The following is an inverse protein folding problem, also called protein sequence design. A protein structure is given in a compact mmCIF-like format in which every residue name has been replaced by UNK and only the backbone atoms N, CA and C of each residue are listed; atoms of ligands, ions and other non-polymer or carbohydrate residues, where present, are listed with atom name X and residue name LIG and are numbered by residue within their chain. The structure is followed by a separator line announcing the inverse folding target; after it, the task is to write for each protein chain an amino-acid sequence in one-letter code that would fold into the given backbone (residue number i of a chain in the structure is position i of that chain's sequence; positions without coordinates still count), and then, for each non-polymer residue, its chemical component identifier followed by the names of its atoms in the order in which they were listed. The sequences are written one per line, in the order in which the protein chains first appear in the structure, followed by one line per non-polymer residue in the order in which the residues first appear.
data_IF_896829925536
#
_entry.id   IF_896829925536
#
_cell.length_a   1.000
_cell.length_b   1.000
_cell.length_c   1.000
_cell.angle_alpha   90.00
_cell.angle_beta   90.00
_cell.angle_gamma   90.00
#
_symmetry.space_group_name_H-M   'P 1'
#
loop_
_entity.id
_entity.type
_entity.pdbx_description
1 polymer ?
#
# COMPACT_ATOMS: atom_id res chain seq x y z
N UNK A 1 -3.20 3.81 11.43
CA UNK A 1 -3.33 2.69 12.48
C UNK A 1 -1.77 2.10 13.13
N UNK A 2 -1.18 2.13 14.03
CA UNK A 2 0.09 1.34 14.32
C UNK A 2 0.27 -0.10 14.32
N UNK A 3 1.08 -0.69 13.88
CA UNK A 3 1.50 -1.77 13.70
C UNK A 3 1.69 -2.58 15.46
N UNK A 4 0.78 -3.73 15.00
CA UNK A 4 0.86 -4.76 16.73
C UNK A 4 1.73 -5.36 16.83
N UNK A 5 2.76 -4.80 18.40
CA UNK A 5 3.99 -6.01 18.44
C UNK A 5 3.61 -6.90 19.37
N UNK A 6 4.01 -8.22 19.21
CA UNK A 6 4.14 -8.87 20.44
C UNK A 6 5.87 -9.02 20.98
N UNK A 7 5.57 -8.94 22.24
CA UNK A 7 7.34 -8.70 22.91
C UNK A 7 7.22 -10.62 23.62
N UNK A 8 7.97 -11.26 22.94
CA UNK A 8 8.20 -12.96 24.09
C UNK A 8 9.32 -12.27 24.74
N UNK A 9 9.49 -13.07 25.93
CA UNK A 9 11.28 -13.01 26.84
C UNK A 9 10.65 -14.38 28.17
N UNK A 10 11.93 -14.96 28.46
CA UNK A 10 11.40 -15.61 29.90
C UNK A 10 11.16 -14.21 30.80
N UNK A 11 11.15 -14.67 32.38
CA UNK A 11 10.73 -13.78 33.38
C UNK A 11 11.80 -12.95 33.66
N UNK A 12 13.09 -13.63 33.59
CA UNK A 12 14.18 -13.05 33.83
C UNK A 12 14.66 -11.96 32.61
N UNK A 13 14.77 -12.07 31.49
CA UNK A 13 14.80 -11.36 30.47
C UNK A 13 12.93 -9.65 30.65
N UNK A 14 12.37 -9.88 30.85
CA UNK A 14 11.40 -8.95 31.62
C UNK A 14 11.54 -7.42 31.26
N UNK A 15 13.05 -7.25 32.31
CA UNK A 15 13.39 -5.70 32.11
C UNK A 15 13.99 -5.53 30.41
N UNK A 16 14.32 -6.54 29.78
CA UNK A 16 14.83 -6.08 28.61
C UNK A 16 13.55 -6.02 27.74
N UNK A 17 12.94 -7.02 27.88
CA UNK A 17 11.09 -6.43 26.84
C UNK A 17 10.72 -5.23 27.45
N UNK A 18 10.49 -4.94 28.88
CA UNK A 18 10.26 -3.46 28.97
C UNK A 18 10.55 -2.26 28.16
N UNK A 19 12.43 -2.54 28.51
CA UNK A 19 13.17 -1.52 27.36
C UNK A 19 12.66 -1.87 26.22
N UNK A 20 12.40 -2.42 25.26
CA UNK A 20 12.30 -2.96 24.48
C UNK A 20 11.13 -2.10 23.65
N UNK A 21 10.17 -2.53 24.51
CA UNK A 21 8.78 -1.77 24.56
C UNK A 21 8.40 -0.48 24.53
N UNK A 22 9.27 0.65 25.51
CA UNK A 22 9.45 1.89 25.96
C UNK A 22 9.87 2.16 24.73
N UNK A 23 11.53 1.61 24.02
CA UNK A 23 11.59 2.37 23.24
C UNK A 23 10.74 2.77 21.63
N UNK A 24 10.13 1.65 21.41
CA UNK A 24 9.49 1.28 20.01
C UNK A 24 7.81 2.15 20.30
N UNK A 25 7.51 2.40 21.33
CA UNK A 25 6.00 2.52 21.76
C UNK A 25 5.62 3.62 20.96
N UNK A 26 6.52 4.86 20.84
CA UNK A 26 6.17 5.67 19.22
C UNK A 26 5.64 5.39 18.13
N UNK A 27 5.99 4.40 17.86
CA UNK A 27 6.06 4.05 16.38
C UNK A 27 4.52 2.90 16.45
N UNK A 28 4.67 1.76 17.29
CA UNK A 28 3.78 0.62 17.53
C UNK A 28 2.83 0.61 18.86
N UNK A 29 1.80 -0.74 18.68
CA UNK A 29 1.20 -1.05 19.79
C UNK A 29 1.77 -2.49 20.10
N UNK A 30 2.34 -1.80 21.35
CA UNK A 30 3.36 -3.27 21.96
C UNK A 30 2.89 -3.75 23.09
N UNK A 31 2.62 -4.87 22.83
CA UNK A 31 1.91 -6.08 24.25
C UNK A 31 3.15 -6.92 24.71
N UNK A 32 3.99 -6.80 25.75
CA UNK A 32 4.66 -8.08 26.77
C UNK A 32 3.61 -8.94 27.11
N UNK A 33 4.50 -10.47 26.58
CA UNK A 33 3.61 -11.52 27.25
C UNK A 33 2.95 -11.25 28.34
N UNK A 34 3.52 -10.62 29.48
CA UNK A 34 2.90 -10.72 30.96
C UNK A 34 2.04 -9.81 30.78
N UNK A 35 1.78 -8.72 30.18
CA UNK A 35 0.39 -7.72 29.69
C UNK A 35 -0.52 -7.85 29.39
N UNK A 36 -1.61 -9.26 30.19
CA UNK A 36 -2.98 -9.45 29.64
C UNK A 36 -2.87 -10.53 28.89
N UNK A 37 -2.01 -10.94 27.75
CA UNK A 37 -1.79 -11.96 27.01
C UNK A 37 -2.38 -13.40 27.02
N UNK A 38 -1.51 -13.97 28.52
CA UNK A 38 -1.85 -15.23 29.24
C UNK A 38 -3.37 -15.31 29.66
N UNK A 39 -4.26 -15.77 29.55
CA UNK A 39 -6.31 -15.38 30.39
C UNK A 39 -6.51 -16.32 31.56
N UNK A 40 -6.86 -16.23 32.64
CA UNK A 40 -7.25 -16.72 33.16
C UNK A 40 -8.28 -17.97 32.74
N UNK A 41 -8.32 -19.50 33.08
CA UNK A 41 -8.65 -20.75 32.24
C UNK A 41 -8.83 -20.97 31.27
N UNK A 42 -7.55 -20.28 30.24
CA UNK A 42 -7.09 -20.61 28.90
C UNK A 42 -6.11 -21.59 29.58
N UNK A 43 -5.44 -22.26 28.36
CA UNK A 43 -3.94 -22.76 27.88
C UNK A 43 -2.96 -21.97 27.26
N UNK A 44 -2.14 -21.96 27.94
CA UNK A 44 -0.99 -20.99 27.37
C UNK A 44 -1.08 -20.98 25.67
N UNK A 45 -1.15 -22.29 25.00
CA UNK A 45 -0.93 -22.46 23.58
C UNK A 45 -2.11 -21.77 22.72
N UNK A 46 -3.83 -22.16 23.91
CA UNK A 46 -4.63 -21.00 22.96
C UNK A 46 -4.52 -19.48 22.99
N UNK A 47 -3.89 -19.25 24.25
CA UNK A 47 -3.23 -17.32 24.55
C UNK A 47 -2.44 -17.18 23.09
N UNK A 48 -1.41 -17.64 23.03
CA UNK A 48 -0.90 -17.82 22.07
C UNK A 48 -1.32 -18.17 20.78
N UNK A 49 -1.93 -18.99 20.25
CA UNK A 49 -2.77 -18.97 19.13
C UNK A 49 -3.38 -17.75 18.66
N UNK A 50 -4.53 -16.92 19.68
CA UNK A 50 -4.90 -15.91 19.70
C UNK A 50 -3.79 -14.69 19.48
N UNK A 51 -3.23 -14.55 20.12
CA UNK A 51 -2.10 -13.37 19.73
C UNK A 51 -1.68 -13.23 18.50
N UNK A 52 -1.65 -14.69 17.91
CA UNK A 52 -0.79 -14.78 16.16
C UNK A 52 -1.48 -14.24 15.61
N UNK A 53 -3.17 -13.79 15.86
CA UNK A 53 -4.20 -13.64 15.19
C UNK A 53 -4.11 -11.84 15.18
N UNK A 54 -3.86 -11.18 16.71
CA UNK A 54 -3.75 -10.07 16.80
C UNK A 54 -2.60 -9.29 16.42
N UNK A 55 -1.45 -9.88 16.36
CA UNK A 55 0.02 -9.10 16.12
C UNK A 55 0.12 -9.28 14.91
N UNK A 56 1.29 -7.88 14.43
CA UNK A 56 1.50 -7.82 13.17
C UNK A 56 2.85 -8.24 12.96
N UNK A 57 3.96 -8.14 14.09
CA UNK A 57 5.16 -8.60 14.48
C UNK A 57 5.30 -9.31 15.58
N UNK A 58 6.59 -9.59 15.75
CA UNK A 58 6.64 -10.43 16.83
C UNK A 58 8.53 -10.13 17.42
N UNK A 59 8.54 -9.83 18.37
CA UNK A 59 10.30 -9.77 19.33
C UNK A 59 10.24 -10.38 20.21
N UNK A 60 11.58 -11.36 20.16
CA UNK A 60 11.85 -12.04 21.47
C UNK A 60 12.94 -12.03 22.03
N UNK A 61 13.31 -11.70 23.11
CA UNK A 61 14.44 -11.56 23.94
C UNK A 61 15.09 -13.09 23.94
N UNK A 62 15.81 -13.66 23.36
CA UNK A 62 16.77 -14.61 23.61
C UNK A 62 17.73 -14.36 24.57
N UNK A 63 18.01 -14.57 26.00
CA UNK A 63 18.66 -14.49 27.42
C UNK A 63 19.36 -16.27 27.81
N UNK A 64 20.63 -16.31 27.65
CA UNK A 64 20.96 -17.54 28.50
C UNK A 64 20.79 -18.35 30.01
N UNK A 65 18.75 -17.91 30.22
CA UNK A 65 18.52 -17.99 31.58
C UNK A 65 18.46 -19.80 31.71
N UNK A 66 18.77 -20.50 30.92
CA UNK A 66 18.65 -22.49 30.84
C UNK A 66 20.39 -22.72 30.59
N UNK A 67 20.22 -24.10 31.40
CA UNK A 67 21.93 -24.87 30.78
C UNK A 67 21.10 -26.23 30.18
N UNK A 68 21.62 -26.37 29.01
CA UNK A 68 21.65 -27.30 28.24
C UNK A 68 22.73 -28.50 28.06
N UNK A 69 22.49 -29.86 28.52
CA UNK A 69 23.59 -31.11 28.53
C UNK A 69 23.87 -31.75 27.37
N UNK A 70 24.47 -31.72 26.22
CA UNK A 70 24.80 -31.99 25.16
C UNK A 70 26.18 -32.96 24.75
N UNK A 71 26.34 -33.82 25.00
CA UNK A 71 27.09 -34.76 24.74
C UNK A 71 28.00 -34.49 25.79
N UNK A 72 27.61 -34.49 27.02
CA UNK A 72 28.21 -34.30 28.53
C UNK A 72 29.23 -32.86 28.49
N UNK A 73 28.95 -32.07 27.73
CA UNK A 73 29.32 -30.45 27.88
C UNK A 73 27.64 -29.91 28.06
N UNK A 74 28.47 -28.85 29.08
CA UNK A 74 27.51 -27.61 29.54
C UNK A 74 27.27 -26.30 28.45
N UNK A 75 26.41 -26.07 28.34
CA UNK A 75 25.93 -24.95 27.35
C UNK A 75 25.19 -23.41 28.04
N UNK A 76 25.24 -22.49 27.53
CA UNK A 76 24.01 -21.80 27.62
C UNK A 76 23.26 -21.88 26.76
N UNK A 77 21.94 -21.95 27.33
CA UNK A 77 20.47 -21.95 26.54
C UNK A 77 19.42 -21.29 26.48
N UNK A 78 18.76 -20.84 25.14
CA UNK A 78 17.94 -19.69 25.64
C UNK A 78 16.86 -20.88 25.90
N UNK A 79 15.53 -20.49 26.77
CA UNK A 79 14.45 -21.46 27.60
C UNK A 79 13.17 -21.97 26.76
N UNK A 80 13.21 -23.27 26.33
CA UNK A 80 12.81 -24.05 25.14
C UNK A 80 11.73 -23.15 25.11
N UNK A 81 10.43 -22.81 25.75
CA UNK A 81 9.50 -21.82 25.51
C UNK A 81 9.42 -20.74 24.92
N UNK A 82 10.45 -20.00 25.13
CA UNK A 82 10.90 -18.69 24.54
C UNK A 82 10.92 -19.00 22.77
N UNK A 83 11.81 -20.07 22.29
CA UNK A 83 12.27 -20.82 21.26
C UNK A 83 11.07 -21.39 20.77
N UNK A 84 9.85 -22.27 21.17
CA UNK A 84 8.69 -22.77 20.54
C UNK A 84 7.75 -21.40 20.69
N UNK A 85 7.93 -20.64 20.76
CA UNK A 85 7.06 -19.13 21.13
C UNK A 85 7.29 -18.60 19.68
N UNK A 86 8.53 -18.53 19.64
CA UNK A 86 9.23 -17.60 18.46
C UNK A 86 9.14 -18.42 17.48
N UNK A 87 9.21 -19.85 17.32
CA UNK A 87 8.89 -20.82 15.76
C UNK A 87 7.81 -20.80 15.69
N UNK A 88 6.44 -20.78 16.62
CA UNK A 88 5.41 -20.54 16.34
C UNK A 88 5.15 -19.25 15.13
N UNK A 89 5.74 -18.19 16.00
CA UNK A 89 5.20 -16.51 15.56
C UNK A 89 5.99 -16.95 14.27
N UNK A 90 6.93 -17.01 13.67
CA UNK A 90 7.76 -17.17 12.73
C UNK A 90 7.08 -17.93 11.41
N UNK A 91 6.08 -19.61 11.77
CA UNK A 91 4.94 -20.34 11.42
C UNK A 91 4.03 -19.67 10.80
N UNK A 92 3.45 -18.57 11.85
CA UNK A 92 2.45 -17.65 10.94
C UNK A 92 2.98 -16.63 10.33
N UNK A 93 3.30 -15.87 10.99
CA UNK A 93 3.81 -14.35 10.33
C UNK A 93 4.99 -14.21 9.45
N UNK A 94 5.25 -15.13 8.99
CA UNK A 94 6.86 -15.85 8.64
C UNK A 94 8.01 -14.75 9.19
N UNK A 95 9.12 -15.30 8.62
CA UNK A 95 10.46 -14.57 9.07
C UNK A 95 10.82 -13.31 8.93
N UNK A 96 10.06 -12.65 7.96
CA UNK A 96 10.31 -11.17 8.36
C UNK A 96 9.65 -10.31 8.95
N UNK A 97 8.67 -10.99 9.28
CA UNK A 97 7.95 -10.03 10.39
C UNK A 97 8.33 -10.83 12.11
N UNK A 98 9.56 -11.24 12.29
CA UNK A 98 10.11 -12.01 13.76
C UNK A 98 11.28 -11.55 13.82
N UNK A 99 11.21 -11.16 14.45
CA UNK A 99 12.76 -10.69 15.38
C UNK A 99 13.17 -10.95 16.54
N UNK A 100 14.41 -11.11 16.93
CA UNK A 100 15.15 -11.76 17.99
C UNK A 100 16.27 -11.22 17.96
N UNK A 101 16.68 -10.74 19.36
CA UNK A 101 17.86 -10.07 20.01
C UNK A 101 18.84 -11.36 21.19
N UNK A 102 20.07 -11.42 21.03
CA UNK A 102 20.79 -12.39 21.57
C UNK A 102 22.04 -11.14 22.86
N UNK A 103 22.31 -11.39 23.54
CA UNK A 103 23.36 -10.84 24.48
C UNK A 103 24.59 -10.76 23.43
N UNK A 104 25.32 -8.99 23.66
CA UNK A 104 26.74 -9.30 22.81
C UNK A 104 27.80 -10.20 23.49
N UNK A 105 27.80 -10.36 24.73
CA UNK A 105 28.72 -11.03 25.04
C UNK A 105 28.04 -12.26 25.55
N UNK A 106 27.30 -12.84 24.83
CA UNK A 106 26.57 -14.49 24.74
C UNK A 106 27.98 -15.37 24.47
N UNK A 107 29.17 -15.31 24.16
CA UNK A 107 29.67 -16.53 23.45
C UNK A 107 29.27 -17.84 22.70
N UNK A 108 29.35 -18.95 22.90
CA UNK A 108 28.62 -19.81 22.53
C UNK A 108 26.91 -20.14 22.75
N UNK A 109 26.23 -18.80 22.96
CA UNK A 109 24.66 -19.41 23.22
C UNK A 109 24.47 -20.27 21.98
N UNK A 110 23.73 -21.69 22.68
CA UNK A 110 23.04 -22.23 21.71
C UNK A 110 21.83 -22.26 21.56
N UNK A 111 21.74 -22.12 19.80
CA UNK A 111 20.69 -21.83 19.04
C UNK A 111 20.13 -23.11 17.91
N UNK A 112 18.69 -23.43 17.66
CA UNK A 112 18.35 -24.21 17.00
C UNK A 112 19.18 -23.70 15.43
N UNK A 113 19.75 -24.70 15.27
CA UNK A 113 20.50 -25.18 13.79
C UNK A 113 19.94 -23.84 12.41
N UNK A 114 18.86 -24.38 12.64
CA UNK A 114 17.44 -23.62 11.50
C UNK A 114 17.72 -21.96 11.52
N UNK A 115 17.68 -21.70 13.40
CA UNK A 115 18.20 -19.91 13.08
C UNK A 115 19.37 -19.87 12.92
N UNK A 116 20.43 -20.80 12.15
CA UNK A 116 22.02 -19.68 12.23
C UNK A 116 22.04 -19.09 10.70
N UNK A 117 20.87 -19.00 10.08
CA UNK A 117 20.38 -18.11 8.88
C UNK A 117 20.05 -16.81 9.39
N UNK A 118 19.37 -16.45 10.25
CA UNK A 118 18.89 -15.43 10.75
C UNK A 118 19.72 -14.82 11.39
N UNK A 119 19.89 -13.61 10.65
CA UNK A 119 20.73 -12.91 11.72
C UNK A 119 20.23 -12.12 13.31
N UNK A 120 20.43 -12.06 14.31
CA UNK A 120 19.98 -11.48 15.25
C UNK A 120 20.22 -10.56 16.02
N UNK A 121 19.64 -9.73 16.24
CA UNK A 121 20.05 -8.56 17.39
C UNK A 121 20.88 -8.49 18.18
N UNK A 122 21.25 -7.71 18.99
CA UNK A 122 22.35 -7.66 20.04
C UNK A 122 22.01 -6.69 21.16
N UNK A 123 22.19 -7.36 22.36
CA UNK A 123 21.56 -6.16 23.32
C UNK A 123 22.90 -6.45 24.61
N UNK A 124 23.10 -5.25 25.55
CA UNK A 124 24.08 -5.05 26.19
C UNK A 124 24.06 -5.21 27.67
N UNK A 125 25.03 -5.27 28.44
CA UNK A 125 24.59 -4.85 29.85
C UNK A 125 25.55 -3.64 30.07
N UNK A 126 25.07 -2.16 29.97
CA UNK A 126 25.56 -1.03 30.17
C UNK A 126 26.24 -0.43 31.75
N UNK A 127 27.35 -0.09 31.48
CA UNK A 127 28.12 0.27 33.27
C UNK A 127 27.14 0.98 34.05
N UNK A 128 25.75 2.37 33.05
CA UNK A 128 24.90 2.91 33.74
C UNK A 128 23.93 2.94 33.44
N UNK A 129 23.74 1.06 33.32
CA UNK A 129 22.70 0.07 33.90
C UNK A 129 21.63 0.76 33.32
N UNK A 130 21.40 1.49 31.84
CA UNK A 130 20.20 2.20 30.89
C UNK A 130 20.00 0.82 30.08
N UNK A 131 19.34 0.07 29.94
CA UNK A 131 18.46 -0.88 29.69
C UNK A 131 18.15 -0.27 28.27
N UNK A 132 17.16 0.79 28.21
CA UNK A 132 16.88 1.41 26.98
C UNK A 132 17.45 1.90 25.91
N UNK A 133 18.82 2.49 26.26
CA UNK A 133 20.20 2.41 25.65
C UNK A 133 20.80 1.43 25.06
N UNK A 134 20.56 -0.08 25.89
CA UNK A 134 21.48 -0.82 25.37
C UNK A 134 20.33 -1.91 24.12
N UNK A 135 18.96 -1.87 24.18
CA UNK A 135 18.04 -2.31 23.00
C UNK A 135 18.10 -1.50 21.75
N UNK A 136 18.58 -0.12 22.13
CA UNK A 136 18.17 1.07 20.94
C UNK A 136 18.79 0.62 19.93
N UNK A 137 20.04 -0.09 19.65
CA UNK A 137 20.05 -0.10 18.63
C UNK A 137 19.49 -1.06 17.81
N UNK A 138 19.34 -2.53 18.12
CA UNK A 138 18.00 -3.51 17.49
C UNK A 138 16.70 -2.53 17.40
N UNK A 139 16.36 -1.46 18.63
CA UNK A 139 14.84 -1.31 17.80
C UNK A 139 14.80 -0.39 17.04
N UNK A 140 16.29 0.57 16.49
CA UNK A 140 16.06 1.03 15.99
C UNK A 140 16.10 0.13 14.37
N UNK A 141 16.74 -0.77 14.07
CA UNK A 141 16.82 -1.85 12.75
C UNK A 141 15.56 -2.47 12.33
N UNK A 142 14.98 -2.66 13.95
CA UNK A 142 13.54 -2.98 13.99
C UNK A 142 12.20 -2.41 13.44
N UNK A 143 12.57 -1.00 13.62
CA UNK A 143 11.51 0.33 12.94
C UNK A 143 11.70 0.41 11.57
N UNK A 144 13.04 0.37 11.02
CA UNK A 144 13.02 0.61 9.95
C UNK A 144 12.77 -1.03 9.16
N UNK A 145 12.86 -1.90 9.37
CA UNK A 145 12.43 -3.08 8.96
C UNK A 145 10.33 -3.05 8.69
N UNK A 146 9.93 -2.79 10.32
CA UNK A 146 8.76 -2.89 10.02
C UNK A 146 7.62 -1.82 9.14
N UNK A 147 8.64 -0.64 8.94
CA UNK A 147 8.55 0.49 8.25
C UNK A 147 7.92 -0.07 6.83
N UNK A 148 9.36 -0.83 6.21
CA UNK A 148 9.22 -1.51 4.74
C UNK A 148 7.97 -2.25 4.24
N UNK A 149 7.59 -3.35 5.97
CA UNK A 149 6.51 -4.03 5.48
C UNK A 149 5.25 -3.67 5.82
N UNK A 150 5.09 -2.56 5.88
CA UNK A 150 3.59 -1.88 6.31
C UNK A 150 3.17 -1.45 5.06
N UNK A 151 1.91 -1.47 4.49
CA UNK A 151 0.47 -1.56 3.64
C UNK A 151 0.91 0.26 3.38
N UNK A 152 1.14 1.15 4.89
CA UNK A 152 1.68 2.18 4.33
C UNK A 152 2.67 2.73 3.63
N UNK A 153 3.96 1.66 3.43
CA UNK A 153 4.97 1.62 2.41
C UNK A 153 4.11 1.75 0.51
N UNK A 154 2.75 1.45 0.52
CA UNK A 154 2.11 1.30 -0.78
C UNK A 154 1.52 2.45 -0.80
N UNK A 155 1.22 3.20 0.23
CA UNK A 155 0.88 4.50 0.24
C UNK A 155 -0.46 4.06 0.02
N UNK A 156 -1.44 3.10 0.31
CA UNK A 156 -3.05 2.96 0.26
C UNK A 156 -3.34 3.66 1.57
N UNK A 157 -4.37 4.66 0.76
CA UNK A 157 -5.25 5.23 1.93
C UNK A 157 -6.63 4.87 2.15
N UNK A 158 -7.20 4.27 1.19
CA UNK A 158 -8.52 3.79 1.38
C UNK A 158 -8.55 3.01 0.14
N UNK A 159 -9.36 1.75 0.47
CA UNK A 159 -9.67 1.01 -0.20
C UNK A 159 -11.56 0.67 -0.69
N UNK A 160 -11.99 0.77 -1.58
CA UNK A 160 -13.50 0.24 -1.69
C UNK A 160 -14.17 0.00 -3.22
N UNK A 161 -15.12 0.03 -3.35
CA UNK A 161 -15.53 0.70 -4.69
C UNK A 161 -15.62 1.49 -5.18
N UNK A 162 -16.09 1.73 -6.68
CA UNK A 162 -15.59 2.99 -6.99
C UNK A 162 -16.74 4.25 -6.10
N UNK A 163 -17.91 3.80 -6.50
CA UNK A 163 -18.92 4.99 -5.75
C UNK A 163 -18.35 5.85 -4.04
N UNK A 164 -17.83 4.33 -3.57
CA UNK A 164 -17.51 4.74 -2.01
C UNK A 164 -16.56 6.32 -1.95
N UNK A 165 -15.96 6.91 -3.15
CA UNK A 165 -14.84 7.64 -3.77
C UNK A 165 -15.57 8.46 -4.12
N UNK A 166 -16.52 9.10 -4.24
CA UNK A 166 -17.71 10.34 -4.99
C UNK A 166 -17.23 11.43 -4.11
N UNK A 167 -17.32 11.16 -2.72
CA UNK A 167 -17.09 12.44 -1.91
C UNK A 167 -15.80 13.07 -2.02
N UNK A 168 -14.64 11.99 -1.81
CA UNK A 168 -13.14 12.29 -2.03
C UNK A 168 -13.12 13.02 -3.37
N UNK A 169 -13.38 12.61 -4.85
CA UNK A 169 -13.54 13.29 -6.20
C UNK A 169 -13.39 14.92 -5.69
N UNK A 170 -14.57 15.46 -4.91
CA UNK A 170 -14.75 16.89 -4.36
C UNK A 170 -13.60 17.45 -3.62
N UNK A 171 -13.30 17.31 -2.99
CA UNK A 171 -12.41 17.67 -1.90
C UNK A 171 -10.79 17.84 -3.04
N UNK A 172 -10.79 16.31 -3.60
CA UNK A 172 -9.26 16.39 -4.34
C UNK A 172 -8.91 17.07 -5.28
N UNK A 173 -9.88 17.43 -6.56
CA UNK A 173 -10.80 18.27 -7.47
C UNK A 173 -10.63 19.48 -6.74
N UNK A 174 -10.98 20.15 -5.51
CA UNK A 174 -10.50 21.84 -4.74
C UNK A 174 -8.97 21.93 -4.81
N UNK A 175 -8.63 20.64 -3.87
CA UNK A 175 -7.37 21.49 -3.80
C UNK A 175 -5.95 21.49 -4.86
N UNK A 176 -6.42 20.34 -5.58
CA UNK A 176 -4.83 20.41 -6.70
C UNK A 176 -4.95 21.62 -7.70
N UNK A 177 -3.80 21.41 -8.00
CA UNK A 177 -3.19 22.56 -9.26
C UNK A 177 -3.25 21.52 -10.70
N UNK A 178 -2.84 20.65 -10.15
CA UNK A 178 -2.49 19.72 -11.27
C UNK A 178 -3.73 18.22 -11.42
N UNK A 179 -4.14 17.71 -12.67
CA UNK A 179 -5.28 16.80 -12.60
C UNK A 179 -5.10 16.05 -13.67
N UNK A 180 -4.21 14.97 -13.77
CA UNK A 180 -4.51 13.71 -15.24
C UNK A 180 -5.62 12.81 -14.71
N UNK A 181 -6.72 12.07 -15.93
CA UNK A 181 -7.57 11.53 -15.80
C UNK A 181 -7.38 10.64 -17.46
N UNK A 182 -7.29 8.98 -16.78
CA UNK A 182 -7.06 7.99 -17.52
C UNK A 182 -8.28 6.76 -17.50
N UNK A 183 -8.77 7.32 -18.68
CA UNK A 183 -10.31 6.13 -18.35
C UNK A 183 -10.48 5.46 -20.17
N UNK A 184 -11.74 4.95 -20.14
CA UNK A 184 -12.06 4.96 -21.60
C UNK A 184 -13.19 5.90 -21.80
N UNK A 185 -14.51 6.00 -21.10
CA UNK A 185 -15.73 7.08 -21.50
C UNK A 185 -15.83 8.05 -19.88
N UNK A 186 -15.98 6.98 -18.87
CA UNK A 186 -16.25 7.68 -17.88
C UNK A 186 -17.34 8.70 -17.14
N UNK A 187 -18.83 7.92 -18.09
CA UNK A 187 -19.84 9.03 -18.54
C UNK A 187 -20.23 9.78 -17.04
N UNK A 188 -20.73 9.14 -16.32
CA UNK A 188 -21.43 9.47 -14.95
C UNK A 188 -20.40 10.19 -14.06
N UNK A 189 -19.34 10.16 -14.38
CA UNK A 189 -18.06 10.58 -13.72
C UNK A 189 -17.92 11.80 -14.04
N UNK A 190 -17.84 11.93 -15.54
CA UNK A 190 -17.87 13.56 -16.26
C UNK A 190 -18.78 14.09 -16.15
N UNK A 191 -20.14 13.54 -16.24
CA UNK A 191 -21.30 14.54 -16.13
C UNK A 191 -21.55 14.84 -14.79
N UNK A 192 -21.12 14.09 -13.48
CA UNK A 192 -21.27 14.19 -12.26
C UNK A 192 -20.40 15.78 -11.71
N UNK A 193 -19.32 15.47 -12.26
CA UNK A 193 -17.90 16.26 -11.92
C UNK A 193 -17.67 17.54 -13.39
N UNK A 194 -18.63 17.82 -13.41
CA UNK A 194 -18.51 18.57 -14.59
C UNK A 194 -18.28 20.03 -14.58
N UNK A 195 -18.53 20.54 -12.96
CA UNK A 195 -18.83 22.03 -12.65
C UNK A 195 -17.07 22.10 -11.92
N UNK A 196 -17.21 20.78 -11.19
CA UNK A 196 -15.92 20.57 -10.28
C UNK A 196 -14.84 20.80 -11.32
N UNK A 197 -14.61 20.18 -12.52
CA UNK A 197 -13.83 20.68 -13.71
C UNK A 197 -13.52 21.70 -13.97
N UNK A 198 -14.75 22.36 -14.32
CA UNK A 198 -14.78 24.20 -15.16
C UNK A 198 -13.98 24.79 -13.44
N UNK A 199 -15.14 24.61 -12.39
CA UNK A 199 -14.11 25.30 -11.41
C UNK A 199 -12.33 24.55 -10.98
N UNK A 200 -12.08 23.83 -11.17
CA UNK A 200 -10.18 23.61 -11.28
C UNK A 200 -9.91 24.57 -12.40
N UNK A 201 -10.41 24.82 -14.03
CA UNK A 201 -9.83 25.08 -14.70
C UNK A 201 -9.97 26.49 -14.32
N UNK A 202 -10.95 26.93 -13.89
CA UNK A 202 -10.65 28.86 -13.94
C UNK A 202 -10.19 29.03 -12.79
N UNK A 203 -9.62 28.25 -11.91
CA UNK A 203 -8.42 28.72 -10.45
C UNK A 203 -7.08 29.64 -11.29
N UNK A 204 -6.88 30.41 -10.60
CA UNK A 204 -5.53 31.24 -10.76
C UNK A 204 -4.30 29.88 -10.93
N UNK A 205 -4.38 29.18 -9.70
CA UNK A 205 -3.22 28.45 -9.33
C UNK A 205 -3.03 26.85 -10.14
N UNK A 206 -4.38 27.03 -11.22
CA UNK A 206 -4.71 25.11 -11.84
C UNK A 206 -3.72 25.92 -12.84
N UNK A 207 -2.88 24.50 -13.21
CA UNK A 207 -1.56 24.39 -13.96
C UNK A 207 -2.29 23.89 -15.00
N UNK A 208 -2.98 22.41 -15.17
CA UNK A 208 -2.86 20.92 -16.30
C UNK A 208 -4.17 20.48 -15.85
N UNK A 209 -4.32 20.10 -16.92
CA UNK A 209 -5.59 19.27 -16.94
C UNK A 209 -5.42 18.41 -18.03
N UNK A 210 -4.38 16.86 -17.68
CA UNK A 210 -4.30 16.12 -18.56
C UNK A 210 -5.74 15.42 -18.79
N UNK A 211 -5.85 14.98 -20.43
CA UNK A 211 -6.64 13.63 -20.52
C UNK A 211 -6.59 12.58 -21.34
N UNK A 212 -6.61 11.31 -20.82
CA UNK A 212 -6.48 10.24 -21.97
C UNK A 212 -7.23 9.46 -22.12
N UNK A 213 -7.48 9.45 -23.25
CA UNK A 213 -9.34 8.51 -23.64
C UNK A 213 -8.43 7.48 -24.98
N UNK A 214 -9.01 6.95 -25.10
CA UNK A 214 -9.43 5.61 -26.25
C UNK A 214 -9.08 6.55 -27.88
N UNK A 215 -8.39 6.34 -28.50
CA UNK A 215 -8.38 6.49 -30.15
C UNK A 215 -9.52 6.27 -30.48
N UNK A 216 -10.69 6.41 -30.78
CA UNK A 216 -11.82 5.92 -31.35
C UNK A 216 -11.58 5.43 -32.88
N UNK A 217 -10.79 5.90 -33.73
CA UNK A 217 -10.22 5.56 -34.97
C UNK A 217 -9.73 4.69 -35.35
N UNK A 218 -9.33 3.97 -34.09
CA UNK A 218 -8.62 2.45 -34.04
C UNK A 218 -9.23 1.39 -33.72
N UNK A 219 -9.59 0.84 -35.01
CA UNK A 219 -11.03 -0.28 -35.20
C UNK A 219 -10.21 -1.24 -34.30
N UNK A 220 -9.08 -1.41 -33.88
CA UNK A 220 -9.28 -2.82 -33.37
C UNK A 220 -9.09 -2.83 -32.04
N UNK A 221 -8.88 -1.62 -31.34
CA UNK A 221 -8.98 -0.75 -29.81
C UNK A 221 -10.08 -1.07 -29.64
N UNK A 222 -11.61 -0.15 -30.76
CA UNK A 222 -12.75 -0.38 -30.19
C UNK A 222 -13.35 -1.61 -30.47
N UNK A 223 -12.79 -2.34 -31.37
CA UNK A 223 -13.61 -3.69 -31.23
C UNK A 223 -13.37 -4.64 -29.83
N UNK A 224 -12.33 -4.31 -29.37
CA UNK A 224 -11.60 -5.22 -28.42
C UNK A 224 -12.42 -4.50 -26.83
N UNK A 225 -12.97 -3.09 -26.96
CA UNK A 225 -13.21 -2.70 -25.84
C UNK A 225 -14.96 -3.13 -26.01
N UNK A 226 -15.19 -2.85 -27.26
CA UNK A 226 -16.68 -3.79 -27.50
C UNK A 226 -17.49 -4.64 -26.75
N UNK A 227 -16.37 -5.93 -26.99
CA UNK A 227 -16.52 -6.83 -25.87
C UNK A 227 -16.31 -7.16 -24.70
N UNK A 228 -15.42 -6.32 -24.44
CA UNK A 228 -15.55 -6.19 -22.98
C UNK A 228 -16.00 -5.60 -21.55
N UNK A 229 -17.57 -4.70 -22.61
CA UNK A 229 -18.43 -4.59 -21.56
C UNK A 229 -19.65 -5.19 -22.12
N UNK A 230 -20.98 -5.11 -21.14
CA UNK A 230 -22.44 -4.98 -21.40
C UNK A 230 -22.90 -4.14 -22.50
N UNK A 231 -22.15 -2.91 -22.46
CA UNK A 231 -23.04 -1.91 -23.32
C UNK A 231 -22.00 -1.47 -24.20
N UNK A 232 -21.09 -2.68 -24.72
CA UNK A 232 -20.50 -2.81 -26.13
C UNK A 232 -20.59 -2.17 -27.07
N UNK A 233 -22.10 -2.58 -27.49
CA UNK A 233 -22.68 -1.68 -28.80
C UNK A 233 -22.82 -0.37 -28.98
N UNK A 234 -22.55 0.18 -28.28
CA UNK A 234 -22.24 1.42 -27.75
C UNK A 234 -21.14 2.49 -27.48
N UNK A 235 -19.83 1.53 -26.97
CA UNK A 235 -18.78 2.17 -26.78
C UNK A 235 -18.44 3.42 -27.72
N UNK A 236 -18.41 2.64 -29.04
CA UNK A 236 -17.89 3.77 -30.24
C UNK A 236 -18.05 4.94 -29.52
N UNK A 237 -19.71 5.22 -29.89
CA UNK A 237 -20.59 6.59 -29.41
C UNK A 237 -20.08 7.18 -28.31
N UNK A 238 -20.08 6.19 -27.01
CA UNK A 238 -19.12 6.72 -25.55
C UNK A 238 -18.43 7.45 -25.24
N UNK A 239 -17.14 6.79 -26.09
CA UNK A 239 -15.50 7.06 -25.83
C UNK A 239 -15.78 8.39 -27.57
N UNK A 240 -16.62 9.01 -28.61
CA UNK A 240 -16.34 9.70 -29.03
C UNK A 240 -17.35 10.95 -28.29
N UNK A 241 -18.37 11.01 -27.50
CA UNK A 241 -18.84 11.52 -26.24
C UNK A 241 -18.25 12.17 -25.37
N UNK A 242 -17.06 11.36 -24.65
CA UNK A 242 -16.20 11.57 -24.20
C UNK A 242 -14.92 12.66 -24.33
N UNK A 243 -14.52 12.10 -25.71
CA UNK A 243 -13.94 13.18 -26.84
C UNK A 243 -14.22 14.38 -26.87
N UNK A 244 -15.32 14.53 -27.54
CA UNK A 244 -15.97 15.88 -27.92
C UNK A 244 -16.44 16.35 -26.48
N UNK A 245 -16.99 15.92 -25.47
CA UNK A 245 -16.90 16.69 -24.26
C UNK A 245 -15.36 17.42 -23.52
N UNK A 246 -14.48 16.62 -23.98
CA UNK A 246 -13.45 17.14 -23.49
C UNK A 246 -12.54 18.19 -24.07
N UNK A 247 -12.68 17.69 -25.57
CA UNK A 247 -12.12 18.96 -26.42
C UNK A 247 -13.11 20.30 -26.37
N UNK A 248 -14.49 20.46 -26.48
CA UNK A 248 -14.90 21.38 -25.71
C UNK A 248 -14.35 22.15 -24.71
N UNK A 249 -13.62 21.90 -23.69
CA UNK A 249 -13.61 22.05 -22.56
C UNK A 249 -11.84 22.54 -23.14
N UNK A 250 -10.76 22.03 -24.16
CA UNK A 250 -9.86 22.37 -24.19
C UNK A 250 -9.86 23.81 -25.16
N UNK A 251 -10.73 23.59 -26.08
CA UNK A 251 -11.14 25.07 -26.78
C UNK A 251 -11.34 26.06 -25.88
N UNK A 252 -12.23 25.76 -24.59
CA UNK A 252 -12.39 27.05 -23.53
C UNK A 252 -11.36 27.49 -22.92
N UNK A 253 -10.03 26.27 -22.92
CA UNK A 253 -9.03 26.51 -21.85
C UNK A 253 -7.85 25.75 -22.41
N UNK A 254 -7.22 26.39 -23.78
CA UNK A 254 -6.59 25.83 -24.63
C UNK A 254 -5.27 25.77 -24.02
N UNK A 255 -4.79 26.12 -22.94
CA UNK A 255 -3.55 26.52 -22.27
C UNK A 255 -2.74 25.56 -21.64
N UNK A 256 -4.52 24.89 -20.85
CA UNK A 256 -4.50 24.43 -19.46
C UNK A 256 -4.83 23.00 -19.78
N UNK A 257 -5.75 22.86 -20.95
CA UNK A 257 -6.04 21.30 -20.67
C UNK A 257 -5.67 20.73 -22.45
N UNK A 258 -4.96 19.36 -22.19
CA UNK A 258 -3.91 18.41 -22.84
C UNK A 258 -5.01 17.54 -23.14
N UNK A 259 -5.42 17.28 -24.18
CA UNK A 259 -6.28 15.64 -24.73
C UNK A 259 -5.51 14.99 -25.76
N UNK A 260 -5.04 13.93 -24.92
CA UNK A 260 -4.51 12.55 -26.07
C UNK A 260 -5.31 11.22 -26.27
N UNK A 261 -4.48 10.55 -27.07
CA UNK A 261 -5.43 9.39 -27.29
C UNK A 261 -4.65 8.28 -27.42
N UNK A 262 -5.04 7.11 -26.63
CA UNK A 262 -4.23 6.05 -26.69
C UNK A 262 -5.04 4.60 -27.93
N UNK A 263 -3.91 3.98 -28.09
CA UNK A 263 -3.76 2.93 -28.89
C UNK A 263 -4.24 1.31 -28.40
N UNK A 264 -4.04 1.38 -26.90
CA UNK A 264 -4.06 -0.16 -26.40
C UNK A 264 -5.02 -0.02 -24.91
N UNK A 265 -5.50 -1.61 -25.04
CA UNK A 265 -6.45 -1.64 -24.02
C UNK A 265 -5.84 -1.51 -22.79
N UNK A 266 -6.96 -0.55 -21.65
CA UNK A 266 -6.73 -0.44 -20.46
C UNK A 266 -6.78 -1.85 -19.39
N UNK A 267 -6.18 -1.82 -18.36
CA UNK A 267 -6.52 -2.71 -17.35
C UNK A 267 -6.78 -2.17 -16.24
N UNK A 268 -6.69 -0.54 -16.08
CA UNK A 268 -8.04 0.31 -14.97
C UNK A 268 -8.04 1.59 -15.61
N UNK A 269 -8.21 2.40 -14.84
CA UNK A 269 -8.19 4.19 -14.95
C UNK A 269 -7.70 4.67 -13.69
N UNK A 270 -7.38 5.67 -14.27
CA UNK A 270 -6.81 6.60 -12.55
C UNK A 270 -7.55 8.01 -12.99
N UNK A 271 -7.58 8.78 -11.78
CA UNK A 271 -7.54 10.06 -11.51
C UNK A 271 -6.55 10.42 -10.56
N UNK A 272 -5.65 11.30 -11.23
CA UNK A 272 -3.78 11.94 -10.37
C UNK A 272 -4.21 13.04 -10.36
N UNK A 273 -4.22 13.38 -8.75
CA UNK A 273 -3.95 14.73 -8.32
C UNK A 273 -2.97 15.11 -7.37
N UNK A 274 -2.13 15.95 -7.18
CA UNK A 274 -1.07 16.68 -6.59
C UNK A 274 -0.58 15.83 -5.98
N UNK A 275 -1.34 15.12 -4.79
CA UNK A 275 -0.57 14.27 -3.58
C UNK A 275 -1.74 13.05 -3.75
N UNK A 276 -2.30 12.48 -4.18
CA UNK A 276 -3.17 11.31 -3.70
C UNK A 276 -3.48 11.09 -5.27
N UNK A 277 -3.82 9.60 -5.72
CA UNK A 277 -4.78 9.57 -6.61
C UNK A 277 -5.54 8.18 -6.37
N UNK A 278 -6.61 8.44 -7.53
CA UNK A 278 -7.95 7.06 -7.19
C UNK A 278 -7.68 6.17 -8.33
N UNK A 279 -7.85 5.19 -8.23
CA UNK A 279 -7.28 3.94 -9.40
C UNK A 279 -8.51 3.06 -9.53
N UNK A 280 -9.02 2.90 -9.86
CA UNK A 280 -10.71 1.61 -10.70
C UNK A 280 -9.85 0.57 -11.70
N UNK A 281 -9.91 -0.44 -11.23
CA UNK A 281 -10.19 -1.60 -11.55
C UNK A 281 -11.02 -1.89 -12.73
N UNK A 282 -10.59 -2.06 -14.00
CA UNK A 282 -11.50 -2.47 -15.39
C UNK A 282 -11.92 -3.98 -15.37
N UNK A 283 -13.49 -4.13 -15.32
CA UNK A 283 -13.81 -5.91 -15.12
C UNK A 283 -13.17 -6.45 -16.02
N UNK A 284 -13.12 -7.94 -16.22
CA UNK A 284 -12.41 -8.93 -16.89
C UNK A 284 -13.69 -9.67 -17.43
N UNK A 285 -14.68 -9.51 -17.05
CA UNK A 285 -15.84 -9.64 -17.74
C UNK A 285 -16.91 -8.60 -18.03
N UNK A 286 -17.54 -8.83 -19.16
CA UNK A 286 -18.47 -8.24 -19.97
C UNK A 286 -19.85 -7.43 -18.62
N UNK A 287 -20.06 -8.19 -17.72
CA UNK A 287 -21.01 -7.87 -16.55
C UNK A 287 -20.54 -6.94 -16.24
N UNK A 288 -21.52 -5.78 -16.25
CA UNK A 288 -21.67 -3.99 -15.17
C UNK A 288 -21.76 -4.73 -13.80
N UNK A 289 -21.20 -4.46 -13.36
CA UNK A 289 -20.66 -3.95 -11.70
C UNK A 289 -19.72 -3.10 -11.09
N UNK A 290 -20.06 -2.69 -9.91
CA UNK A 290 -19.10 -1.84 -8.97
C UNK A 290 -17.71 -2.39 -9.15
N UNK A 291 -16.85 -1.48 -9.34
CA UNK A 291 -15.27 -1.60 -9.52
C UNK A 291 -14.43 -1.59 -8.31
N UNK A 292 -13.62 -2.64 -7.82
CA UNK A 292 -12.30 -2.64 -6.90
C UNK A 292 -11.76 -0.68 -7.32
N UNK A 293 -11.60 0.15 -6.39
CA UNK A 293 -11.07 1.18 -6.33
C UNK A 293 -10.34 1.62 -5.01
N UNK A 294 -9.01 2.19 -5.43
CA UNK A 294 -8.16 2.32 -4.31
C UNK A 294 -7.44 3.34 -4.36
N UNK A 295 -7.28 4.35 -2.90
CA UNK A 295 -6.85 5.78 -3.22
C UNK A 295 -5.49 5.33 -2.54
N UNK A 296 -4.33 6.09 -3.19
CA UNK A 296 -3.21 6.61 -2.84
C UNK A 296 -2.72 7.79 -2.89
N UNK A 297 -1.71 7.85 -1.81
CA UNK A 297 -0.51 8.90 -1.28
C UNK A 297 0.41 8.77 -2.38
N UNK A 298 0.93 10.21 -2.21
CA UNK A 298 2.28 10.40 -3.15
C UNK A 298 3.25 9.78 -2.31
N UNK A 299 4.82 9.74 -3.06
CA UNK A 299 5.52 9.14 -2.15
C UNK A 299 5.98 7.87 -1.89
N UNK A 300 5.01 6.72 -2.64
CA UNK A 300 4.57 5.39 -2.29
C UNK A 300 4.85 4.89 -3.02
N UNK A 301 5.18 3.51 -3.18
CA UNK A 301 5.60 2.49 -4.13
C UNK A 301 4.23 2.38 -4.69
N UNK A 302 3.25 2.26 -5.10
CA UNK A 302 2.21 2.49 -5.97
C UNK A 302 2.19 3.98 -6.93
N UNK A 303 2.44 5.05 -5.92
CA UNK A 303 2.70 6.24 -6.50
C UNK A 303 3.52 6.24 -7.69
N UNK A 304 4.68 5.30 -7.37
CA UNK A 304 5.50 5.45 -8.39
C UNK A 304 5.22 4.64 -9.71
N UNK A 305 4.54 3.34 -9.38
CA UNK A 305 4.15 2.95 -10.45
C UNK A 305 3.45 3.32 -11.51
N UNK A 306 2.42 4.26 -10.56
CA UNK A 306 0.99 5.12 -11.59
C UNK A 306 2.09 6.57 -12.23
N UNK A 307 3.29 6.89 -11.60
CA UNK A 307 3.82 7.63 -12.05
C UNK A 307 4.53 7.41 -13.45
N UNK A 308 5.20 6.49 -13.51
CA UNK A 308 5.54 5.91 -14.70
C UNK A 308 4.71 5.60 -15.73
N UNK A 309 2.79 4.88 -15.18
CA UNK A 309 2.87 5.05 -16.37
C UNK A 309 1.74 6.41 -16.78
N UNK A 310 1.72 6.86 -16.34
CA UNK A 310 1.45 8.34 -16.66
C UNK A 310 2.29 9.43 -17.31
N UNK A 311 3.58 9.25 -17.20
CA UNK A 311 4.81 9.34 -17.84
C UNK A 311 4.49 8.70 -19.03
N UNK A 312 4.77 7.45 -19.19
CA UNK A 312 4.54 6.49 -20.60
C UNK A 312 3.03 7.25 -21.42
N UNK A 313 1.71 7.45 -20.52
CA UNK A 313 0.94 7.88 -22.07
C UNK A 313 1.27 9.57 -21.94
N UNK A 314 1.81 10.32 -21.37
CA UNK A 314 2.55 11.43 -21.81
C UNK A 314 3.08 10.95 -23.25
N UNK A 315 3.98 10.13 -23.15
CA UNK A 315 4.46 10.22 -24.09
C UNK A 315 4.72 9.55 -25.22
N UNK A 316 3.72 8.10 -25.00
CA UNK A 316 3.17 7.78 -26.42
C UNK A 316 1.94 7.93 -26.67
N UNK A 317 0.64 8.70 -26.18
CA UNK A 317 -0.30 9.09 -26.21
C UNK A 317 -0.16 9.46 -27.98
N UNK A 318 -1.05 9.58 -28.82
CA UNK A 318 -0.99 11.04 -29.82
C UNK A 318 -1.90 11.89 -28.91
N UNK A 319 -1.53 13.15 -29.83
CA UNK A 319 -2.50 14.74 -30.06
C UNK A 319 -3.68 14.30 -31.20
N UNK A 320 -4.87 14.74 -30.55
CA UNK A 320 -6.23 15.05 -31.70
C UNK A 320 -5.79 15.13 -33.14
N UNK A 321 -5.88 14.64 -33.88
CA UNK A 321 -5.75 15.00 -35.61
C UNK A 321 -6.99 15.61 -36.15
N UNK A 322 -7.13 15.90 -37.05
CA UNK A 322 -7.88 16.67 -37.88
C UNK A 322 -8.98 15.43 -38.32
N UNK A 323 -8.42 14.57 -38.84
CA UNK A 323 -9.53 13.16 -39.01
C UNK A 323 -10.25 13.06 -37.81
N UNK A 324 -9.87 13.14 -36.41
CA UNK A 324 -10.81 12.88 -35.58
C UNK A 324 -11.73 14.23 -35.47
N UNK A 325 -11.13 14.89 -35.48
CA UNK A 325 -12.11 16.35 -35.51
C UNK A 325 -13.67 16.36 -36.80
N UNK A 326 -13.01 16.16 -37.86
CA UNK A 326 -13.78 15.61 -38.85
C UNK A 326 -14.93 14.69 -38.77
N UNK A 327 -14.69 13.39 -38.12
CA UNK A 327 -15.61 12.17 -37.74
C UNK A 327 -16.36 12.68 -36.59
N UNK A 328 -15.89 13.60 -35.59
CA UNK A 328 -16.87 13.61 -34.59
C UNK A 328 -17.83 15.01 -35.03
N UNK A 329 -17.67 16.36 -35.96
CA UNK A 329 -18.83 16.56 -36.99
C UNK A 329 -19.78 15.81 -37.86
N UNK A 330 -19.23 15.13 -38.73
CA UNK A 330 -19.85 14.22 -39.53
C UNK A 330 -20.72 13.31 -38.34
N UNK A 331 -20.62 12.92 -37.27
CA UNK A 331 -21.64 11.95 -36.52
C UNK A 331 -22.48 13.02 -35.94
N UNK A 332 -22.05 14.20 -35.65
CA UNK A 332 -23.24 15.43 -34.86
C UNK A 332 -24.12 15.74 -35.94
N UNK A 333 -24.23 15.97 -36.90
CA UNK A 333 -24.86 16.32 -38.49
C UNK A 333 -25.72 15.01 -39.09
N UNK A 334 -25.46 13.28 -38.62
CA UNK A 334 -26.60 12.35 -39.33
C UNK A 334 -27.48 12.18 -37.92
#
# INVERSE_FOLDING_TARGET
MKPRVFIGSSVESLPFARAIQSEVAYDFEVTIWSQGIFKLSNSSLEDLENALNEFDCGIFVFSPDDVLKIRNRRHKAVRDNVIFEFGLFVGKLGKDRVYFLIPEDSGELHLPSDLLGIKPGTYFNRSDGNLRAAVAPFCYEVREKIRDLDLRSTGLSKAGMFQDFMGAFQTLLAMSSELALFFIHSRSWRENNHDLILGFLERKESKRLYIFLPNFLNDALMRQLAYNFDDGRYILGLVEDAVNFFLNIQKKYPRKVVLRLYDFYPTYSFYKFDNSAIVAFYPTTDKKKNVPTFEFQKESSFWNFLNDDFETLVSKTIPLSSEHTEKLLENNNA
#
